data_IF_557284153206
#
_entry.id   IF_557284153206
#
_cell.length_a   1.000
_cell.length_b   1.000
_cell.length_c   1.000
_cell.angle_alpha   90.00
_cell.angle_beta   90.00
_cell.angle_gamma   90.00
#
_symmetry.space_group_name_H-M   'P 1'
#
loop_
_entity.id
_entity.type
_entity.pdbx_description
1 polymer ?
#
# COMPACT_ATOMS: atom_id res chain seq x y z
N UNK A 1 25.12 4.39 -14.32
CA UNK A 1 24.34 3.30 -14.56
C UNK A 1 24.82 1.94 -15.42
N UNK A 2 25.67 1.51 -14.42
CA UNK A 2 26.46 0.53 -14.56
C UNK A 2 27.25 0.64 -13.48
N UNK A 3 26.71 -0.28 -12.18
CA UNK A 3 27.83 -0.87 -10.87
C UNK A 3 26.92 -1.24 -9.76
N UNK A 4 25.58 -1.20 -9.56
CA UNK A 4 25.28 -1.83 -8.82
C UNK A 4 25.01 -3.23 -8.96
N UNK A 5 25.46 -4.20 -9.78
CA UNK A 5 24.87 -5.30 -9.67
C UNK A 5 26.68 -6.49 -9.66
N UNK A 6 27.84 -5.64 -9.68
CA UNK A 6 28.79 -6.08 -9.41
C UNK A 6 29.52 -6.26 -7.91
N UNK A 7 28.42 -5.63 -6.93
CA UNK A 7 28.82 -5.27 -5.74
C UNK A 7 28.65 -6.97 -4.67
N UNK A 8 27.98 -7.70 -5.37
CA UNK A 8 27.38 -8.74 -4.33
C UNK A 8 27.91 -10.69 -4.88
N UNK A 9 29.12 -10.14 -5.26
CA UNK A 9 30.20 -11.42 -5.92
C UNK A 9 30.95 -11.74 -5.02
N UNK A 10 31.74 -10.62 -3.83
CA UNK A 10 32.85 -10.37 -3.47
C UNK A 10 32.73 -10.51 -1.64
N UNK A 11 32.31 -11.62 -1.04
CA UNK A 11 32.79 -11.87 0.43
C UNK A 11 32.30 -13.21 0.89
N UNK A 12 32.78 -14.28 0.92
CA UNK A 12 32.42 -15.52 1.01
C UNK A 12 32.78 -15.21 2.88
N UNK A 13 31.15 -15.58 3.77
CA UNK A 13 31.71 -15.39 4.92
C UNK A 13 30.82 -16.34 5.34
N UNK A 14 31.08 -17.44 5.91
CA UNK A 14 31.04 -18.86 6.72
C UNK A 14 28.99 -18.75 7.09
N UNK A 15 28.44 -19.83 6.58
CA UNK A 15 27.42 -20.48 7.69
C UNK A 15 27.77 -20.57 8.80
N UNK A 16 27.13 -19.36 10.10
CA UNK A 16 27.52 -20.48 11.23
C UNK A 16 25.85 -20.51 11.45
N UNK A 17 25.36 -21.46 11.86
CA UNK A 17 23.90 -22.45 12.25
C UNK A 17 23.97 -21.92 13.49
N UNK A 18 22.02 -21.27 13.52
CA UNK A 18 21.81 -20.92 14.89
C UNK A 18 20.16 -21.54 14.90
N UNK A 19 20.46 -22.83 15.24
CA UNK A 19 19.15 -23.28 15.42
C UNK A 19 17.86 -22.20 16.26
N UNK A 20 17.25 -21.63 15.30
CA UNK A 20 16.04 -21.28 16.29
C UNK A 20 14.61 -21.48 15.23
N UNK A 21 13.92 -22.47 15.55
CA UNK A 21 12.72 -22.97 15.26
C UNK A 21 11.89 -22.07 14.72
N UNK A 22 11.63 -21.31 13.23
CA UNK A 22 11.01 -21.13 12.22
C UNK A 22 10.00 -22.16 11.87
N UNK A 23 8.92 -21.88 12.67
CA UNK A 23 7.37 -22.33 12.00
C UNK A 23 6.97 -21.74 11.21
N UNK A 24 7.56 -22.06 9.81
CA UNK A 24 6.95 -22.09 8.38
C UNK A 24 5.26 -22.97 8.68
N UNK A 25 4.27 -21.96 8.95
CA UNK A 25 2.85 -22.63 8.69
C UNK A 25 3.32 -23.63 7.68
N UNK A 26 2.51 -24.61 8.02
CA UNK A 26 2.67 -25.91 7.00
C UNK A 26 1.72 -25.45 5.54
N UNK A 27 2.70 -25.76 4.40
CA UNK A 27 1.76 -25.25 3.29
C UNK A 27 0.34 -26.52 2.70
N UNK A 28 -0.84 -26.16 3.01
CA UNK A 28 -1.42 -26.71 2.44
C UNK A 28 -1.76 -27.54 0.95
N UNK A 29 -1.85 -28.36 0.98
CA UNK A 29 -1.95 -29.12 -0.57
C UNK A 29 -2.41 -27.81 -1.62
N UNK A 30 -1.67 -27.77 -2.67
CA UNK A 30 -1.55 -27.00 -3.35
C UNK A 30 -2.85 -26.84 -4.26
N UNK A 31 -4.28 -25.97 -3.76
CA UNK A 31 -5.80 -25.85 -4.33
C UNK A 31 -4.85 -24.61 -5.10
N UNK A 32 -4.99 -24.46 -6.10
CA UNK A 32 -4.64 -24.03 -7.57
C UNK A 32 -5.72 -23.01 -7.05
N UNK A 33 -5.28 -21.64 -6.03
CA UNK A 33 -6.15 -20.31 -5.75
C UNK A 33 -6.04 -19.67 -6.98
N UNK A 34 -7.43 -18.73 -7.37
CA UNK A 34 -7.43 -17.91 -8.09
C UNK A 34 -6.43 -16.97 -7.91
N UNK A 35 -5.49 -16.43 -9.17
CA UNK A 35 -4.46 -15.42 -9.09
C UNK A 35 -5.15 -14.05 -9.40
N UNK A 36 -5.43 -12.57 -8.16
CA UNK A 36 -5.27 -11.52 -8.45
C UNK A 36 -4.73 -10.77 -9.39
N UNK A 37 -5.76 -9.69 -9.77
CA UNK A 37 -4.56 -8.66 -10.90
C UNK A 37 -4.07 -7.84 -10.22
N UNK A 38 -2.72 -7.36 -9.78
CA UNK A 38 -2.29 -6.40 -8.77
C UNK A 38 -1.54 -5.45 -9.24
N UNK A 39 -1.58 -4.40 -9.06
CA UNK A 39 -0.87 -3.32 -9.68
C UNK A 39 0.01 -2.74 -8.80
N UNK A 40 1.12 -2.91 -8.70
CA UNK A 40 1.95 -2.24 -7.67
C UNK A 40 2.29 -0.28 -8.11
N UNK A 41 1.78 0.34 -6.96
CA UNK A 41 2.22 2.05 -7.24
C UNK A 41 3.42 2.35 -7.24
N UNK A 42 3.94 3.64 -7.04
CA UNK A 42 5.09 4.20 -7.00
C UNK A 42 4.49 5.67 -5.18
N UNK A 43 5.14 5.38 -4.63
CA UNK A 43 4.89 6.30 -3.19
C UNK A 43 4.80 7.47 -3.61
N UNK A 44 3.73 8.50 -3.05
CA UNK A 44 3.43 9.77 -2.52
C UNK A 44 3.70 10.41 -4.22
N UNK A 45 3.25 9.85 -5.33
CA UNK A 45 2.16 9.90 -6.34
C UNK A 45 0.77 10.18 -6.65
N UNK A 46 0.63 12.21 -6.73
CA UNK A 46 -0.58 12.86 -6.66
C UNK A 46 -1.25 13.20 -8.09
N UNK A 47 -2.21 13.12 -8.16
CA UNK A 47 -2.82 13.66 -9.17
C UNK A 47 -3.51 15.33 -9.18
N UNK A 48 -3.19 15.97 -9.79
CA UNK A 48 -3.45 17.66 -10.03
C UNK A 48 -4.98 17.20 -9.56
N UNK A 49 -5.98 18.52 -8.49
CA UNK A 49 -6.91 18.38 -8.30
C UNK A 49 -7.81 19.54 -9.36
N UNK A 50 -9.12 19.18 -9.44
CA UNK A 50 -9.78 20.41 -9.74
C UNK A 50 -9.97 21.63 -8.84
N UNK A 51 -10.43 22.70 -9.33
CA UNK A 51 -10.84 24.01 -8.22
C UNK A 51 -11.73 23.02 -7.12
N UNK A 52 -12.07 23.49 -6.17
CA UNK A 52 -13.29 22.72 -5.27
C UNK A 52 -14.49 23.99 -4.89
N UNK A 53 -13.79 24.83 -5.37
CA UNK A 53 -15.20 25.72 -5.13
C UNK A 53 -14.94 27.60 -6.02
N UNK A 54 -15.66 28.28 -5.95
CA UNK A 54 -14.66 29.80 -6.61
C UNK A 54 -13.67 30.76 -5.90
N UNK A 55 -13.52 30.19 -4.65
CA UNK A 55 -13.10 31.01 -4.16
C UNK A 55 -11.07 30.31 -3.94
N UNK A 56 -10.90 29.08 -4.48
CA UNK A 56 -9.56 28.70 -4.63
C UNK A 56 -9.33 28.89 -6.12
N UNK A 57 -10.18 29.47 -6.59
CA UNK A 57 -9.43 30.35 -8.48
C UNK A 57 -8.17 30.64 -7.74
N UNK A 58 -7.25 30.31 -8.80
CA UNK A 58 -5.81 30.24 -8.34
C UNK A 58 -4.63 29.55 -7.67
N UNK A 59 -5.44 28.78 -7.10
CA UNK A 59 -4.85 28.05 -5.76
C UNK A 59 -4.71 26.45 -6.79
N UNK A 60 -3.76 25.69 -6.52
CA UNK A 60 -3.18 24.76 -7.21
C UNK A 60 -3.71 23.81 -5.71
N UNK A 61 -4.02 23.08 -5.70
CA UNK A 61 -4.33 21.13 -5.18
C UNK A 61 -4.42 20.50 -5.71
N UNK A 62 -3.41 19.12 -5.14
CA UNK A 62 -3.32 17.93 -5.14
C UNK A 62 -4.37 17.31 -4.45
N UNK A 63 -4.70 16.05 -5.50
CA UNK A 63 -5.76 15.14 -5.02
C UNK A 63 -4.52 13.65 -4.27
N UNK A 64 -4.85 13.69 -3.23
CA UNK A 64 -4.03 12.86 -2.31
C UNK A 64 -5.29 11.10 -2.05
N UNK A 65 -6.20 11.28 -2.99
CA UNK A 65 -7.00 9.92 -2.71
C UNK A 65 -7.69 10.46 -1.05
N UNK A 66 -8.67 9.60 -0.60
CA UNK A 66 -9.28 9.60 0.41
C UNK A 66 -10.40 10.60 0.56
N UNK A 67 -10.61 11.28 -0.82
CA UNK A 67 -11.31 12.94 -0.69
C UNK A 67 -10.79 13.70 -0.15
N UNK A 68 -9.45 13.41 0.05
CA UNK A 68 -8.26 14.56 0.89
C UNK A 68 -7.33 15.58 0.02
N UNK A 69 -7.73 16.70 -0.28
CA UNK A 69 -6.88 17.61 -0.98
C UNK A 69 -5.86 18.48 -0.20
N UNK A 70 -4.94 18.48 -0.83
CA UNK A 70 -3.44 19.32 -0.57
C UNK A 70 -3.42 20.59 -1.42
N UNK A 71 -3.27 21.85 -0.58
CA UNK A 71 -2.81 23.06 -1.12
C UNK A 71 -1.10 22.68 -1.57
N UNK A 72 -0.74 22.90 -2.95
CA UNK A 72 0.63 22.62 -3.28
C UNK A 72 1.13 23.90 -4.14
N UNK A 73 2.42 24.16 -3.62
CA UNK A 73 3.10 25.32 -5.03
C UNK A 73 3.59 24.43 -6.46
N UNK A 74 3.98 25.76 -7.21
CA UNK A 74 4.14 24.56 -8.65
C UNK A 74 5.18 24.86 -8.79
N UNK A 75 6.10 24.07 -9.06
CA UNK A 75 7.49 23.82 -9.69
C UNK A 75 7.85 24.62 -10.97
N UNK A 76 7.02 23.71 -12.14
CA UNK A 76 6.64 24.62 -13.44
C UNK A 76 5.43 24.88 -13.90
N UNK A 77 5.37 24.82 -14.41
CA UNK A 77 3.94 24.92 -15.51
C UNK A 77 3.74 23.74 -16.71
N UNK A 78 5.05 23.23 -16.49
CA UNK A 78 4.64 21.98 -17.20
C UNK A 78 3.98 20.76 -16.17
N UNK A 79 4.06 20.78 -14.68
CA UNK A 79 2.96 20.26 -13.61
C UNK A 79 2.04 20.37 -14.23
N UNK A 80 1.19 21.52 -14.35
CA UNK A 80 -0.33 22.01 -14.36
C UNK A 80 -0.63 20.83 -15.55
N UNK A 81 -0.26 20.07 -16.44
CA UNK A 81 -0.37 19.44 -17.58
C UNK A 81 -0.01 18.23 -17.50
N UNK A 82 0.84 17.33 -16.43
CA UNK A 82 0.94 15.94 -15.72
C UNK A 82 -0.37 15.10 -15.55
N UNK A 83 -0.13 14.64 -15.90
CA UNK A 83 -1.16 13.11 -15.22
C UNK A 83 -0.61 12.76 -13.42
N UNK A 84 0.48 12.75 -13.59
CA UNK A 84 1.44 12.67 -12.02
C UNK A 84 2.16 13.45 -11.61
N UNK A 85 2.53 13.98 -10.56
CA UNK A 85 2.86 14.72 -9.71
C UNK A 85 3.69 14.30 -8.94
N UNK A 86 4.87 14.85 -8.41
CA UNK A 86 5.35 14.62 -7.50
C UNK A 86 6.03 15.35 -6.79
N UNK A 87 6.28 15.66 -5.02
CA UNK A 87 7.19 16.37 -4.63
C UNK A 87 8.17 16.61 -4.73
N UNK A 88 8.59 18.22 -4.67
CA UNK A 88 10.23 18.71 -4.96
C UNK A 88 10.18 19.23 -3.54
N UNK A 89 11.17 19.05 -3.03
CA UNK A 89 11.18 19.70 -1.67
C UNK A 89 11.64 21.48 -1.84
N UNK A 90 10.77 22.65 -1.27
CA UNK A 90 10.66 23.58 -1.42
C UNK A 90 11.17 24.47 0.02
N UNK A 91 12.04 24.46 1.16
CA UNK A 91 12.23 25.35 1.82
C UNK A 91 11.34 25.63 3.20
N UNK A 92 10.74 24.71 3.13
CA UNK A 92 9.40 24.00 4.33
C UNK A 92 8.03 24.17 3.94
N UNK A 93 8.23 24.47 2.63
CA UNK A 93 6.74 24.20 1.80
C UNK A 93 6.91 22.52 1.02
N UNK A 94 5.75 22.19 0.06
CA UNK A 94 5.70 21.15 -0.67
C UNK A 94 5.33 22.25 -2.09
N UNK A 95 6.82 22.07 -3.41
CA UNK A 95 5.90 22.17 -4.26
C UNK A 95 5.94 20.84 -5.26
N UNK A 96 5.21 20.89 -6.11
CA UNK A 96 5.00 20.00 -7.51
C UNK A 96 5.33 19.80 -8.55
N UNK A 97 6.11 18.82 -8.98
CA UNK A 97 6.15 18.80 -10.26
C UNK A 97 6.14 17.81 -10.96
N UNK A 98 6.27 17.86 -12.56
CA UNK A 98 5.77 17.04 -13.49
C UNK A 98 6.95 15.35 -13.52
N UNK A 99 6.15 14.54 -12.83
CA UNK A 99 6.39 13.06 -12.81
C UNK A 99 6.41 12.41 -14.02
N UNK A 100 7.95 11.62 -14.19
CA UNK A 100 7.48 10.94 -15.60
C UNK A 100 6.63 9.74 -15.26
N UNK A 101 6.79 9.30 -14.30
CA UNK A 101 5.13 7.89 -13.69
C UNK A 101 3.72 8.74 -14.28
N UNK A 102 3.34 6.78 -14.53
CA UNK A 102 1.79 6.91 -14.79
C UNK A 102 0.82 6.84 -13.77
N UNK A 103 -0.56 7.08 -14.37
CA UNK A 103 -1.65 7.06 -13.15
C UNK A 103 -1.78 5.59 -12.84
N UNK A 104 -0.69 4.55 -12.67
CA UNK A 104 -1.41 3.53 -12.53
C UNK A 104 -0.20 3.38 -11.02
N UNK A 105 0.58 4.40 -10.81
CA UNK A 105 1.56 4.87 -9.73
C UNK A 105 1.21 5.84 -8.66
N UNK A 106 -0.19 5.89 -8.65
CA UNK A 106 -1.28 6.91 -8.34
C UNK A 106 -1.62 6.21 -7.26
N UNK A 107 -2.04 7.09 -5.74
CA UNK A 107 -2.39 6.24 -4.28
C UNK A 107 -1.98 5.31 -3.20
N UNK A 108 -0.67 5.15 -3.93
CA UNK A 108 0.24 4.31 -3.13
C UNK A 108 0.87 5.23 -2.03
N UNK A 109 0.68 4.37 -0.79
CA UNK A 109 0.83 5.41 0.60
C UNK A 109 1.66 4.13 1.82
N UNK A 110 2.74 4.39 2.60
CA UNK A 110 3.01 3.88 3.23
C UNK A 110 1.94 3.85 4.81
N UNK A 111 1.29 3.21 5.68
CA UNK A 111 0.54 3.16 6.33
C UNK A 111 0.52 2.13 7.70
N UNK A 112 0.21 2.52 8.87
CA UNK A 112 0.01 1.72 10.21
C UNK A 112 -0.67 1.45 10.21
N UNK A 113 -0.74 -0.21 10.78
CA UNK A 113 -2.12 -0.61 10.56
C UNK A 113 -2.68 -0.58 12.39
N UNK A 114 -3.68 0.00 12.46
CA UNK A 114 -3.85 0.62 13.75
C UNK A 114 -5.01 -0.37 14.51
N UNK A 115 -5.41 -1.34 13.96
CA UNK A 115 -6.45 -2.29 14.16
C UNK A 115 -6.43 -3.44 13.09
N UNK A 116 -6.93 -4.90 13.23
CA UNK A 116 -7.12 -5.94 12.13
C UNK A 116 -8.28 -6.02 12.74
N UNK A 117 -9.60 -5.75 12.07
CA UNK A 117 -11.06 -5.48 12.41
C UNK A 117 -11.80 -7.31 11.99
N UNK A 118 -11.50 -7.81 11.02
CA UNK A 118 -11.66 -9.37 10.39
C UNK A 118 -10.72 -9.67 9.32
N UNK A 119 -10.81 -10.63 8.97
CA UNK A 119 -9.77 -11.23 8.12
C UNK A 119 -9.89 -10.24 6.93
N UNK A 120 -10.62 -9.55 6.31
CA UNK A 120 -10.33 -8.86 5.04
C UNK A 120 -10.32 -6.76 5.47
N UNK A 121 -11.05 -6.79 6.40
CA UNK A 121 -10.54 -5.51 6.99
C UNK A 121 -10.25 -4.64 8.04
N UNK A 122 -8.87 -3.77 7.69
CA UNK A 122 -8.25 -3.22 8.39
C UNK A 122 -8.58 -2.09 8.59
N UNK A 123 -8.08 -0.88 9.50
CA UNK A 123 -8.05 0.27 10.47
C UNK A 123 -6.50 0.51 9.93
N UNK A 124 -6.20 1.72 9.61
CA UNK A 124 -5.32 1.69 9.51
C UNK A 124 -5.12 3.87 9.36
N UNK A 125 -3.67 3.89 9.67
CA UNK A 125 -3.15 5.59 10.06
C UNK A 125 -2.10 5.75 8.79
N UNK A 126 -2.50 6.51 7.48
CA UNK A 126 -2.21 6.55 5.85
C UNK A 126 -1.39 7.67 5.69
N UNK A 127 -0.27 7.53 5.82
CA UNK A 127 0.64 9.07 5.69
C UNK A 127 0.49 9.36 3.90
N UNK A 128 0.01 10.33 3.86
CA UNK A 128 -0.36 10.77 2.33
C UNK A 128 0.72 11.99 1.87
N UNK A 129 2.02 12.04 2.84
CA UNK A 129 2.94 12.85 2.63
C UNK A 129 2.53 14.50 2.47
N UNK A 130 3.03 15.42 2.48
CA UNK A 130 2.46 16.62 2.72
C UNK A 130 1.73 17.01 3.72
N UNK A 131 2.52 16.53 4.70
CA UNK A 131 2.45 16.68 6.35
C UNK A 131 0.45 16.37 6.44
N UNK A 132 0.01 15.03 5.94
CA UNK A 132 -1.31 14.70 5.95
C UNK A 132 -1.37 13.70 5.99
N UNK A 133 -2.04 13.14 7.09
CA UNK A 133 -2.84 11.52 7.44
C UNK A 133 -3.97 11.45 7.54
N UNK A 134 -4.82 10.64 7.33
CA UNK A 134 -6.06 10.41 6.97
C UNK A 134 -5.99 8.90 7.87
N UNK A 135 -7.03 8.21 8.75
CA UNK A 135 -7.28 6.95 9.50
C UNK A 135 -9.09 6.95 8.46
N UNK A 136 -8.32 5.58 7.77
CA UNK A 136 -9.02 4.99 7.01
C UNK A 136 -9.69 3.41 7.37
N UNK A 137 -10.63 2.79 7.32
CA UNK A 137 -11.30 1.84 7.23
C UNK A 137 -10.91 0.75 5.73
N UNK A 138 -9.95 0.05 5.77
CA UNK A 138 -9.37 -0.84 4.10
C UNK A 138 -10.19 -1.99 4.29
N UNK A 139 -10.79 -2.25 3.12
CA UNK A 139 -11.41 -3.51 2.74
C UNK A 139 -10.60 -4.32 1.43
N UNK A 140 -9.82 -5.47 1.92
CA UNK A 140 -8.99 -5.98 0.78
C UNK A 140 -9.73 -6.53 -0.21
N UNK A 141 -9.20 -5.98 -1.58
CA UNK A 141 -9.47 -5.53 -3.25
C UNK A 141 -9.75 -7.47 -3.31
N UNK A 142 -10.48 -7.39 -4.16
CA UNK A 142 -10.68 -8.95 -5.00
C UNK A 142 -11.13 -10.09 -3.86
N UNK A 143 -11.16 -9.87 -2.51
CA UNK A 143 -11.59 -11.11 -1.86
C UNK A 143 -12.42 -10.71 -0.78
N UNK A 144 -13.30 -12.17 -0.20
CA UNK A 144 -13.97 -12.24 0.68
C UNK A 144 -13.50 -13.15 1.90
N UNK A 145 -13.42 -12.97 2.88
CA UNK A 145 -13.33 -13.39 4.23
C UNK A 145 -14.30 -13.77 4.53
N UNK A 146 -14.76 -15.32 5.43
CA UNK A 146 -15.85 -15.85 5.66
C UNK A 146 -16.05 -14.77 7.28
N UNK A 147 -17.37 -14.68 7.92
CA UNK A 147 -17.58 -13.57 8.86
C UNK A 147 -17.08 -14.18 10.05
N UNK A 148 -16.97 -12.75 11.25
CA UNK A 148 -15.85 -13.05 12.21
C UNK A 148 -16.66 -13.75 12.89
N UNK A 149 -17.61 -14.30 13.12
CA UNK A 149 -18.33 -15.12 13.96
C UNK A 149 -18.24 -16.45 13.96
N UNK A 150 -17.65 -16.97 12.70
CA UNK A 150 -17.16 -18.48 12.10
C UNK A 150 -15.86 -18.23 12.78
N UNK A 151 -15.67 -19.87 13.19
CA UNK A 151 -14.31 -20.34 12.75
C UNK A 151 -13.44 -20.00 11.88
N UNK A 152 -13.67 -20.36 10.49
CA UNK A 152 -12.52 -19.50 9.40
C UNK A 152 -12.61 -18.38 9.23
N UNK A 153 -13.55 -17.55 10.03
CA UNK A 153 -13.25 -15.76 10.08
C UNK A 153 -12.82 -15.56 11.19
N UNK A 154 -12.63 -16.18 12.23
CA UNK A 154 -11.54 -15.89 13.23
C UNK A 154 -10.21 -16.46 12.86
N UNK A 155 -9.95 -17.51 12.41
CA UNK A 155 -8.54 -17.93 11.29
C UNK A 155 -8.31 -17.08 10.73
N UNK A 156 -8.88 -16.65 9.42
CA UNK A 156 -8.36 -15.49 8.53
C UNK A 156 -7.65 -14.57 9.51
N UNK A 157 -8.94 -13.90 10.59
CA UNK A 157 -8.05 -13.14 11.19
C UNK A 157 -6.72 -12.91 11.71
N UNK A 158 -6.94 -14.24 12.77
CA UNK A 158 -5.28 -14.21 13.30
C UNK A 158 -4.45 -14.18 12.19
N UNK A 159 -4.70 -14.88 11.18
CA UNK A 159 -3.46 -15.12 10.22
C UNK A 159 -2.63 -13.56 9.62
N UNK A 160 -4.23 -12.67 9.41
CA UNK A 160 -3.33 -11.05 8.95
C UNK A 160 -2.92 -10.70 10.60
N UNK A 161 -3.37 -10.74 11.82
CA UNK A 161 -2.83 -10.26 12.44
C UNK A 161 -1.67 -11.21 12.88
N UNK A 162 -1.34 -12.31 12.55
CA UNK A 162 -0.03 -12.77 12.79
C UNK A 162 1.32 -12.03 11.53
N UNK A 163 0.67 -12.23 10.42
CA UNK A 163 1.30 -12.03 9.19
C UNK A 163 1.98 -10.23 9.26
N UNK A 164 1.06 -9.83 9.82
CA UNK A 164 1.16 -8.12 9.84
C UNK A 164 1.97 -7.50 11.22
N UNK A 165 2.20 -8.32 12.42
CA UNK A 165 2.57 -7.91 13.53
C UNK A 165 3.95 -7.83 14.07
N UNK A 166 5.05 -8.73 12.71
CA UNK A 166 6.27 -8.03 12.72
C UNK A 166 6.56 -7.11 11.70
N UNK A 167 5.23 -6.18 11.09
CA UNK A 167 5.97 -5.09 10.33
C UNK A 167 5.76 -4.03 10.79
N UNK A 168 6.44 -3.02 10.90
CA UNK A 168 6.78 -1.11 11.80
C UNK A 168 5.58 -1.15 10.55
N UNK A 169 5.11 -1.15 9.21
CA UNK A 169 4.60 -0.59 8.43
C UNK A 169 3.77 -1.69 7.30
N UNK A 170 2.65 -1.09 6.74
CA UNK A 170 2.44 -1.85 5.63
C UNK A 170 2.65 -0.87 4.28
N UNK A 171 2.36 -1.16 3.13
CA UNK A 171 1.93 -0.42 1.52
C UNK A 171 0.47 -0.81 1.38
N UNK A 172 0.11 0.30 1.29
CA UNK A 172 -1.55 0.27 0.62
C UNK A 172 -1.23 0.76 -0.64
N UNK A 173 -1.77 0.11 -1.68
CA UNK A 173 -2.94 1.12 -3.02
C UNK A 173 -4.34 0.93 -2.83
N UNK A 174 -4.61 2.59 -2.56
CA UNK A 174 -6.33 2.06 -2.86
C UNK A 174 -6.85 2.39 -4.33
N UNK A 175 -8.04 2.16 -4.36
CA UNK A 175 -9.23 2.08 -5.49
C UNK A 175 -10.35 3.43 -4.61
N UNK A 176 -11.69 2.91 -5.30
CA UNK A 176 -12.71 3.56 -4.69
C UNK A 176 -13.33 3.34 -3.70
N UNK A 177 -14.24 3.64 -3.08
CA UNK A 177 -14.92 3.07 -1.44
C UNK A 177 -15.80 2.04 -2.58
N UNK A 178 -16.05 1.28 -1.78
CA UNK A 178 -17.39 0.36 -1.78
C UNK A 178 -18.57 1.40 -1.65
N UNK A 179 -19.41 0.14 -1.52
CA UNK A 179 -21.22 0.48 -1.29
C UNK A 179 -21.27 0.77 0.66
N UNK A 180 -20.13 0.58 1.12
CA UNK A 180 -20.07 0.69 3.07
C UNK A 180 -19.13 2.18 2.87
N UNK A 181 -19.03 2.56 1.99
CA UNK A 181 -18.07 3.61 2.04
C UNK A 181 -16.25 3.09 3.22
N UNK A 182 -16.11 2.19 2.73
CA UNK A 182 -14.35 1.47 3.07
C UNK A 182 -13.82 1.77 1.80
N UNK A 183 -12.43 2.53 2.12
CA UNK A 183 -11.95 2.13 0.74
C UNK A 183 -11.01 0.43 0.09
N UNK A 184 -11.37 0.10 -1.19
CA UNK A 184 -10.87 -0.68 -1.87
C UNK A 184 -9.54 -1.15 -1.53
N UNK A 185 -8.52 -1.66 -1.20
CA UNK A 185 -7.12 -1.75 -1.43
C UNK A 185 -6.18 -2.87 -0.99
N UNK A 186 -5.22 -3.13 -2.45
CA UNK A 186 -4.42 -3.51 -2.06
C UNK A 186 -3.20 -3.58 -0.91
N UNK A 187 -2.99 -4.89 -0.34
CA UNK A 187 -1.82 -4.19 1.13
C UNK A 187 -0.85 -5.36 0.54
N UNK A 188 0.53 -4.82 0.53
CA UNK A 188 1.35 -5.25 0.77
C UNK A 188 2.68 -4.78 2.05
N UNK A 189 3.18 -6.17 2.52
CA UNK A 189 4.63 -6.22 3.60
C UNK A 189 5.21 -6.93 3.83
N UNK A 190 6.42 -6.55 4.05
CA UNK A 190 7.37 -7.50 4.40
C UNK A 190 8.28 -7.06 5.76
N UNK A 191 8.26 -8.00 6.45
CA UNK A 191 8.54 -8.30 8.08
C UNK A 191 10.23 -7.75 8.23
N UNK A 192 10.48 -6.83 8.92
CA UNK A 192 11.97 -6.24 9.25
C UNK A 192 12.09 -5.71 8.21
N UNK A 193 11.31 -5.03 7.00
CA UNK A 193 12.01 -4.48 6.00
C UNK A 193 11.91 -2.56 6.14
N UNK A 194 12.89 -1.78 6.54
CA UNK A 194 12.68 -0.29 6.97
C UNK A 194 12.46 0.79 5.95
N UNK A 195 12.70 -0.45 4.38
CA UNK A 195 12.20 0.94 3.31
C UNK A 195 11.16 1.05 2.54
N UNK A 196 10.33 1.92 3.01
CA UNK A 196 9.07 1.62 2.09
C UNK A 196 9.03 1.48 0.64
N UNK A 197 9.65 1.95 -0.12
CA UNK A 197 9.61 1.43 -1.13
C UNK A 197 10.08 0.85 -2.17
N UNK A 198 10.65 -0.88 -0.92
CA UNK A 198 11.05 -2.04 -1.43
C UNK A 198 10.10 -2.29 -1.11
N UNK A 199 9.16 -2.19 0.40
CA UNK A 199 7.61 -3.33 0.49
C UNK A 199 7.04 -2.71 -0.55
N UNK A 200 6.90 -1.65 -1.34
CA UNK A 200 5.77 -0.85 -2.41
C UNK A 200 6.05 -1.83 -3.41
N UNK A 201 7.47 -2.28 -3.94
CA UNK A 201 8.09 -2.99 -4.95
C UNK A 201 8.00 -4.34 -5.02
N UNK A 202 8.43 -5.12 -4.24
CA UNK A 202 8.69 -6.54 -3.44
C UNK A 202 7.77 -6.94 -2.22
N UNK A 203 7.07 -6.46 -1.21
CA UNK A 203 6.30 -7.09 -0.39
C UNK A 203 5.56 -7.73 -1.07
N UNK A 204 5.26 -9.60 -0.04
CA UNK A 204 4.05 -9.92 0.27
C UNK A 204 2.94 -9.71 0.10
N UNK A 205 1.85 -9.55 -1.04
CA UNK A 205 0.42 -9.44 -0.95
C UNK A 205 -0.50 -10.30 -0.23
N UNK A 206 -0.67 -9.20 0.41
CA UNK A 206 -1.66 -9.94 1.50
C UNK A 206 -2.85 -10.43 0.88
N UNK A 207 -3.60 -9.89 0.47
CA UNK A 207 -4.81 -10.13 -0.21
C UNK A 207 -4.74 -11.61 -1.11
N UNK A 208 -4.01 -12.00 -2.18
CA UNK A 208 -3.45 -13.14 -2.35
C UNK A 208 -2.79 -14.11 -1.50
N UNK A 209 -2.60 -13.90 -0.29
CA UNK A 209 -1.84 -14.58 0.67
C UNK A 209 -3.56 -15.83 1.43
N UNK A 210 -4.27 -14.51 1.40
CA UNK A 210 -5.54 -15.15 2.14
C UNK A 210 -5.96 -16.17 0.95
N UNK A 211 -6.38 -15.85 -0.33
CA UNK A 211 -6.72 -17.16 -1.47
C UNK A 211 -6.06 -18.37 -1.18
N UNK A 212 -4.30 -17.88 -0.91
CA UNK A 212 -3.69 -19.06 -1.38
C UNK A 212 -3.63 -20.03 -0.01
N UNK A 213 -3.66 -19.68 1.01
CA UNK A 213 -4.71 -20.46 2.34
C UNK A 213 -5.69 -20.75 2.40
N UNK A 214 -6.61 -19.99 1.35
CA UNK A 214 -7.87 -21.02 1.92
C UNK A 214 -8.72 -20.40 2.90
N UNK A 215 -8.31 -18.89 3.44
CA UNK A 215 -9.02 -18.19 4.21
C UNK A 215 -9.80 -17.23 3.96
N UNK A 216 -9.95 -17.49 2.29
CA UNK A 216 -10.72 -16.33 1.53
C UNK A 216 -11.74 -16.71 0.37
N UNK A 217 -12.29 -16.18 -0.66
CA UNK A 217 -12.68 -16.60 -1.59
C UNK A 217 -12.28 -15.11 -2.73
N UNK A 218 -12.54 -15.57 -4.14
CA UNK A 218 -12.63 -13.86 -4.78
C UNK A 218 -13.67 -13.90 -4.79
N UNK A 219 -13.61 -12.38 -4.92
CA UNK A 219 -14.80 -11.85 -5.32
C UNK A 219 -15.06 -10.48 -5.73
N UNK A 220 -15.58 -9.95 -6.66
CA UNK A 220 -15.90 -9.14 -7.61
C UNK A 220 -16.59 -7.83 -7.27
N UNK A 221 -16.58 -7.00 -6.57
CA UNK A 221 -17.32 -5.84 -6.09
C UNK A 221 -16.72 -4.55 -6.32
#
# INVERSE_FOLDING_TARGET
MRDLAARLRADGVRRLSIDGHRRQLPLSPKHLSPKLNVTRGTLYSYKLAEALTPADQGEVFVDCGFGMWRPAGVSSPAALKSPVLETVSAGGGFDIAASQRSPKDLYTYKALVVKVIDGDTLRAEIDLGLKAVTRQKLRLRGIDCPELDTAKGREAKAFVEAALKPCDFIIIKSYWSDLHGRYLADVFYLAGEPDPAVVAAAGEYLNQRLLDEGLAVRYEG
#
